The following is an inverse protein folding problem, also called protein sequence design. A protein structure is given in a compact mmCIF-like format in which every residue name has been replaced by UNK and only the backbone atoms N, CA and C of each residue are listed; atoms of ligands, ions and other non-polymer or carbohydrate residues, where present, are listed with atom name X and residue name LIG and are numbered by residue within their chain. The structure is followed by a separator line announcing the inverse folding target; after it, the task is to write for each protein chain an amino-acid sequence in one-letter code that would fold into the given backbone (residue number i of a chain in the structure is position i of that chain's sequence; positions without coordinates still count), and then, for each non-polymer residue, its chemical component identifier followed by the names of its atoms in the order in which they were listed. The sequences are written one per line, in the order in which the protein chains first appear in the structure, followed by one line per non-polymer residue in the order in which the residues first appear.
data_IF_007496099137
#
_entry.id   IF_007496099137
#
_cell.length_a   1.000
_cell.length_b   1.000
_cell.length_c   1.000
_cell.angle_alpha   90.00
_cell.angle_beta   90.00
_cell.angle_gamma   90.00
#
_symmetry.space_group_name_H-M   'P 1'
#
loop_
_entity.id
_entity.type
_entity.pdbx_description
1 polymer ?
#
# COMPACT_ATOMS: atom_id res chain seq x y z
N UNK A 1 14.45 -6.54 40.70
CA UNK A 1 14.97 -7.11 39.53
C UNK A 1 14.68 -6.72 38.05
N UNK A 2 15.37 -5.68 37.83
CA UNK A 2 15.03 -5.22 36.47
C UNK A 2 14.13 -6.24 35.12
N UNK A 3 12.79 -5.47 34.89
CA UNK A 3 12.06 -6.74 34.24
C UNK A 3 12.20 -5.84 32.45
N UNK A 4 12.94 -6.99 31.75
CA UNK A 4 13.05 -6.48 30.36
C UNK A 4 12.03 -7.03 29.41
N UNK A 5 11.57 -6.25 27.85
CA UNK A 5 10.44 -6.65 26.95
C UNK A 5 11.70 -6.85 26.17
N UNK A 6 11.37 -7.87 25.77
CA UNK A 6 11.81 -9.27 24.47
C UNK A 6 11.17 -8.82 23.44
N UNK A 7 12.37 -7.98 22.84
CA UNK A 7 12.04 -6.97 20.99
C UNK A 7 11.76 -8.40 20.27
N UNK A 8 12.03 -9.42 19.91
CA UNK A 8 11.43 -10.70 19.65
C UNK A 8 9.83 -10.46 19.22
N UNK A 9 9.55 -10.71 20.93
CA UNK A 9 8.08 -11.16 21.59
C UNK A 9 6.96 -9.82 20.90
N UNK A 10 7.90 -8.77 21.05
CA UNK A 10 7.43 -7.42 20.62
C UNK A 10 6.71 -7.33 18.96
N UNK A 11 7.95 -7.88 18.66
CA UNK A 11 8.19 -8.00 16.78
C UNK A 11 6.86 -8.73 16.74
N UNK A 12 6.46 -10.06 17.50
CA UNK A 12 4.93 -10.87 16.67
C UNK A 12 4.22 -10.53 17.43
N UNK A 13 4.09 -9.30 18.35
CA UNK A 13 2.74 -8.63 19.15
C UNK A 13 2.19 -8.20 17.74
N UNK A 14 3.32 -7.21 17.73
CA UNK A 14 2.51 -6.08 16.23
C UNK A 14 2.64 -6.47 14.97
N UNK A 15 3.08 -7.51 14.97
CA UNK A 15 2.56 -8.25 13.53
C UNK A 15 1.25 -8.81 13.67
N UNK A 16 1.27 -9.46 14.80
CA UNK A 16 -0.21 -10.20 14.97
C UNK A 16 -1.42 -8.73 15.19
N UNK A 17 -1.36 -7.91 15.68
CA UNK A 17 -2.27 -6.75 15.93
C UNK A 17 -2.48 -6.49 14.30
N UNK A 18 -1.49 -6.39 13.65
CA UNK A 18 -1.40 -5.68 12.17
C UNK A 18 -2.41 -6.40 11.27
N UNK A 19 -1.95 -7.87 11.56
CA UNK A 19 -2.57 -8.48 10.37
C UNK A 19 -3.87 -8.93 10.98
N UNK A 20 -4.28 -8.54 12.14
CA UNK A 20 -5.36 -9.31 12.84
C UNK A 20 -5.42 -11.16 12.75
N UNK A 21 -4.66 -11.41 13.03
CA UNK A 21 -4.60 -13.10 13.51
C UNK A 21 -2.63 -13.61 13.22
N UNK A 22 -2.75 -14.99 14.23
CA UNK A 22 -1.84 -15.63 14.10
C UNK A 22 -1.31 -16.53 13.00
N UNK A 23 -2.05 -16.64 12.15
CA UNK A 23 -1.51 -17.61 10.95
C UNK A 23 -1.02 -16.05 9.93
N UNK A 24 -1.58 -15.16 9.61
CA UNK A 24 -1.10 -14.40 9.09
C UNK A 24 0.21 -13.82 9.49
N UNK A 25 0.57 -13.18 10.68
CA UNK A 25 1.40 -12.85 11.23
C UNK A 25 2.75 -13.42 11.15
N UNK A 26 2.44 -14.71 11.25
CA UNK A 26 3.79 -16.17 10.75
C UNK A 26 3.94 -15.85 9.45
N UNK A 27 3.14 -16.12 8.67
CA UNK A 27 3.72 -15.62 7.14
C UNK A 27 4.89 -14.43 6.87
N UNK A 28 3.97 -13.05 7.44
CA UNK A 28 4.86 -12.06 7.46
C UNK A 28 5.96 -12.24 7.91
N UNK A 29 6.34 -12.80 8.83
CA UNK A 29 7.52 -13.36 9.45
C UNK A 29 8.35 -13.98 9.54
N UNK A 30 7.92 -14.80 8.24
CA UNK A 30 8.62 -16.07 7.90
C UNK A 30 8.97 -17.30 9.22
N UNK A 31 7.99 -17.51 10.26
CA UNK A 31 7.95 -17.73 11.15
C UNK A 31 6.55 -19.03 11.49
N UNK A 32 6.89 -20.26 12.10
CA UNK A 32 5.70 -20.78 12.18
C UNK A 32 4.50 -20.45 13.13
N UNK A 33 3.61 -20.77 12.55
CA UNK A 33 2.38 -20.10 13.73
C UNK A 33 2.56 -20.32 15.16
N UNK A 34 2.97 -22.02 15.87
CA UNK A 34 3.71 -22.14 16.81
C UNK A 34 4.55 -21.40 17.46
N UNK A 35 5.40 -21.19 16.65
CA UNK A 35 6.20 -19.92 17.20
C UNK A 35 5.90 -18.68 17.26
N UNK A 36 5.33 -17.69 16.32
CA UNK A 36 4.17 -16.81 17.18
C UNK A 36 3.36 -17.27 18.32
N UNK A 37 2.55 -18.10 18.27
CA UNK A 37 1.92 -18.19 19.71
C UNK A 37 2.82 -18.49 20.63
N UNK A 38 4.18 -18.97 20.98
CA UNK A 38 5.17 -19.12 21.64
C UNK A 38 5.58 -17.91 22.23
N UNK A 39 6.02 -16.95 21.09
CA UNK A 39 6.33 -15.71 21.29
C UNK A 39 5.63 -14.45 22.36
N UNK A 40 4.02 -14.64 21.47
CA UNK A 40 3.19 -13.66 22.21
C UNK A 40 2.69 -14.65 23.77
N UNK A 41 2.27 -15.62 24.19
CA UNK A 41 2.62 -16.36 25.26
C UNK A 41 3.78 -15.67 26.69
N UNK A 42 5.22 -16.11 25.76
CA UNK A 42 6.11 -15.80 26.88
C UNK A 42 6.06 -13.77 26.84
N UNK A 43 5.65 -13.29 26.04
CA UNK A 43 5.27 -11.60 26.58
C UNK A 43 4.26 -11.75 27.90
N UNK A 44 3.21 -11.95 27.22
CA UNK A 44 1.93 -12.10 28.12
C UNK A 44 2.37 -12.66 29.57
N UNK A 45 3.22 -13.85 29.68
CA UNK A 45 3.80 -14.40 30.98
C UNK A 45 4.70 -13.11 31.60
N UNK A 46 5.68 -12.65 30.82
CA UNK A 46 6.52 -11.64 31.34
C UNK A 46 5.81 -10.35 31.67
N UNK A 47 4.90 -10.36 31.02
CA UNK A 47 3.98 -8.91 32.09
C UNK A 47 3.05 -9.20 32.87
N UNK A 48 2.48 -10.76 33.09
CA UNK A 48 1.70 -10.87 34.11
C UNK A 48 0.24 -10.85 33.57
N UNK A 49 0.20 -10.34 32.24
CA UNK A 49 -1.24 -9.37 31.94
C UNK A 49 -1.65 -10.28 30.33
N UNK A 50 -3.05 -10.14 29.94
CA UNK A 50 -3.23 -10.59 28.77
C UNK A 50 -3.07 -9.26 28.05
N UNK A 51 -2.73 -9.59 26.51
CA UNK A 51 -2.46 -8.29 25.42
C UNK A 51 -3.79 -8.63 24.43
N UNK A 52 -4.10 -9.94 24.16
CA UNK A 52 -5.08 -10.26 23.41
C UNK A 52 -6.14 -10.61 24.36
N UNK A 53 -7.51 -10.02 23.61
CA UNK A 53 -8.86 -10.73 23.46
C UNK A 53 -8.82 -11.95 22.63
N UNK A 54 -9.63 -13.11 22.82
CA UNK A 54 -9.55 -13.97 22.39
C UNK A 54 -11.24 -14.24 22.64
N UNK A 55 -12.02 -14.15 22.80
CA UNK A 55 -13.33 -14.12 23.37
C UNK A 55 -14.17 -14.19 22.10
N UNK A 56 -13.68 -13.22 20.93
CA UNK A 56 -14.59 -13.32 20.04
C UNK A 56 -13.98 -14.21 18.82
N UNK A 57 -14.84 -14.16 17.61
CA UNK A 57 -14.25 -15.17 16.46
C UNK A 57 -12.50 -14.23 15.54
N UNK A 58 -12.02 -13.53 15.82
CA UNK A 58 -11.35 -12.44 15.85
C UNK A 58 -10.44 -12.44 16.69
N UNK A 59 -9.24 -11.97 16.64
CA UNK A 59 -8.27 -11.86 17.41
C UNK A 59 -8.26 -10.40 18.16
N UNK A 60 -8.85 -9.98 18.54
CA UNK A 60 -8.92 -8.73 19.42
C UNK A 60 -7.21 -8.04 20.36
N UNK A 61 -7.30 -6.39 20.43
CA UNK A 61 -6.92 -6.32 21.41
C UNK A 61 -7.10 -5.98 22.84
N UNK A 62 -6.79 -6.43 23.88
CA UNK A 62 -7.26 -5.69 25.14
C UNK A 62 -6.83 -4.58 25.40
N UNK A 63 -7.64 -3.30 26.08
CA UNK A 63 -7.47 -2.17 26.47
C UNK A 63 -5.75 -1.92 26.38
N UNK A 64 -5.23 -3.04 27.24
CA UNK A 64 -4.01 -3.05 27.57
C UNK A 64 -2.60 -3.37 26.56
N UNK A 65 -3.45 -4.05 25.61
CA UNK A 65 -2.97 -4.16 24.49
C UNK A 65 -2.46 -3.41 23.79
N UNK A 66 -3.43 -2.43 23.47
CA UNK A 66 -3.37 -1.21 22.76
C UNK A 66 -2.56 -0.25 22.92
N UNK A 67 -2.33 -0.13 23.90
CA UNK A 67 -1.42 0.79 25.29
C UNK A 67 -0.19 0.18 24.99
N UNK A 68 -0.14 -1.14 24.88
CA UNK A 68 1.19 -1.98 24.25
C UNK A 68 1.88 -1.39 22.90
N UNK A 69 1.06 -1.67 22.07
CA UNK A 69 0.60 -1.41 20.59
C UNK A 69 1.93 -0.04 19.78
N UNK A 70 1.47 0.99 20.98
CA UNK A 70 2.14 2.52 20.68
C UNK A 70 3.13 2.23 21.48
N UNK A 71 3.94 1.86 22.27
CA UNK A 71 5.13 1.88 22.57
C UNK A 71 5.87 0.44 21.62
N UNK A 72 5.20 -0.45 21.79
CA UNK A 72 6.21 -1.77 21.23
C UNK A 72 6.19 -1.13 19.60
N UNK A 73 5.26 -0.08 19.12
CA UNK A 73 6.22 -0.01 17.87
C UNK A 73 7.43 1.10 17.87
N UNK A 74 7.25 2.13 18.54
CA UNK A 74 8.80 3.49 18.82
C UNK A 74 9.46 2.39 19.09
N UNK A 75 9.82 1.25 20.38
CA UNK A 75 10.53 0.50 21.01
C UNK A 75 11.31 -0.49 19.17
N UNK A 76 10.78 -0.60 18.45
CA UNK A 76 10.74 -1.90 17.40
C UNK A 76 11.38 -1.06 16.15
N UNK A 77 10.79 0.51 16.18
CA UNK A 77 11.25 1.28 15.52
C UNK A 77 12.94 1.96 16.00
N UNK A 78 13.20 2.51 17.30
CA UNK A 78 14.25 2.52 17.68
C UNK A 78 15.57 1.37 17.30
N UNK A 79 15.06 -0.01 18.02
CA UNK A 79 15.68 -0.69 17.77
C UNK A 79 16.18 -1.05 16.33
N UNK A 80 15.15 -1.03 15.04
CA UNK A 80 15.81 -0.88 13.85
C UNK A 80 16.91 0.43 13.21
N UNK A 81 16.82 1.08 13.80
CA UNK A 81 17.28 2.69 13.61
C UNK A 81 18.90 2.43 14.36
N UNK A 82 18.90 2.12 16.09
CA UNK A 82 20.17 1.53 16.01
C UNK A 82 20.71 0.44 15.35
N UNK A 83 20.27 -0.81 15.08
CA UNK A 83 20.70 -1.88 14.29
C UNK A 83 21.01 -1.41 12.63
N UNK A 84 20.44 -0.68 12.32
CA UNK A 84 20.73 -0.04 10.67
C UNK A 84 22.27 0.84 10.76
N UNK A 85 21.69 1.80 11.92
CA UNK A 85 23.32 2.65 12.24
C UNK A 85 24.56 1.88 12.46
N UNK A 86 24.45 0.94 13.05
CA UNK A 86 25.37 0.06 13.67
C UNK A 86 26.37 -0.55 12.81
N UNK A 87 25.22 -1.34 11.71
CA UNK A 87 25.42 -2.29 11.13
C UNK A 87 25.81 -1.92 9.69
N UNK A 88 25.20 -0.86 9.24
CA UNK A 88 25.26 -0.04 8.06
C UNK A 88 26.62 0.11 7.57
N UNK A 89 27.72 -0.94 7.86
CA UNK A 89 29.36 -0.33 7.43
C UNK A 89 29.47 -0.33 6.03
N UNK A 90 28.67 -0.93 5.23
CA UNK A 90 29.20 -0.78 3.62
C UNK A 90 27.62 -0.60 2.72
N UNK A 91 27.13 -0.02 2.77
CA UNK A 91 26.12 0.32 1.76
C UNK A 91 25.71 1.87 1.55
N UNK A 92 26.91 1.99 0.95
CA UNK A 92 26.87 3.79 -0.11
C UNK A 92 25.94 3.29 -1.61
N UNK A 93 25.63 4.24 -1.91
CA UNK A 93 24.79 4.27 -3.04
C UNK A 93 23.75 4.59 -3.13
N UNK A 94 22.84 5.07 -4.42
CA UNK A 94 21.70 5.09 -4.53
C UNK A 94 20.97 4.02 -5.87
N UNK A 95 19.68 4.22 -4.88
CA UNK A 95 18.46 2.96 -5.31
C UNK A 95 17.58 3.42 -6.05
N UNK A 96 17.09 3.47 -7.60
CA UNK A 96 16.39 4.16 -8.46
C UNK A 96 15.32 3.49 -8.27
N UNK A 97 13.73 3.79 -7.42
CA UNK A 97 12.68 3.39 -7.32
C UNK A 97 11.49 3.77 -8.14
N UNK A 98 11.17 3.51 -9.06
CA UNK A 98 10.11 3.89 -10.34
C UNK A 98 8.48 3.51 -9.61
N UNK A 99 7.71 4.30 -9.29
CA UNK A 99 6.18 4.28 -8.79
C UNK A 99 4.96 4.77 -9.37
N UNK A 100 4.06 4.44 -9.88
CA UNK A 100 3.26 4.87 -10.32
C UNK A 100 2.67 6.03 -9.83
N UNK A 101 1.86 7.73 -10.06
CA UNK A 101 1.51 8.40 -9.81
C UNK A 101 0.58 7.75 -8.50
N UNK A 102 -0.80 6.89 -9.20
CA UNK A 102 -1.64 6.64 -8.33
C UNK A 102 -1.97 5.80 -7.51
N UNK A 103 -0.15 5.28 -7.03
CA UNK A 103 0.06 4.52 -5.88
C UNK A 103 1.19 4.90 -4.62
N UNK A 104 1.52 5.98 -4.77
CA UNK A 104 2.67 6.36 -4.02
C UNK A 104 2.04 6.61 -2.59
N UNK A 105 0.77 7.51 -2.21
CA UNK A 105 -0.14 7.23 -1.24
C UNK A 105 -0.74 6.51 -1.10
N UNK A 106 -0.75 5.76 0.28
CA UNK A 106 -0.16 6.26 1.85
C UNK A 106 0.97 5.71 1.79
N UNK A 107 1.28 4.60 1.02
CA UNK A 107 2.22 3.76 1.52
C UNK A 107 4.08 3.84 1.16
N UNK A 108 4.53 5.12 0.05
CA UNK A 108 5.89 5.05 -0.01
C UNK A 108 6.35 6.14 0.71
N UNK A 109 5.74 7.64 1.35
CA UNK A 109 6.38 7.89 1.92
C UNK A 109 6.83 7.50 3.60
N UNK A 110 5.83 6.44 3.83
CA UNK A 110 6.33 5.79 5.23
C UNK A 110 7.66 5.06 4.93
N UNK A 111 7.44 3.99 3.88
CA UNK A 111 8.28 3.21 3.25
C UNK A 111 10.05 3.78 3.52
N UNK A 112 10.26 5.27 2.42
CA UNK A 112 10.98 5.81 2.30
C UNK A 112 11.87 6.62 3.87
N UNK A 113 10.57 7.09 4.49
CA UNK A 113 10.83 7.32 6.11
C UNK A 113 12.00 6.24 6.93
N UNK A 114 11.45 5.12 6.80
CA UNK A 114 11.65 3.97 7.29
C UNK A 114 13.08 3.42 6.88
N UNK A 115 13.16 3.58 5.49
CA UNK A 115 14.40 2.61 4.53
C UNK A 115 15.11 3.42 5.10
N UNK A 116 15.37 5.08 4.81
CA UNK A 116 16.72 5.89 5.17
C UNK A 116 16.67 6.23 6.75
N UNK A 117 16.12 5.51 7.24
CA UNK A 117 16.44 5.89 9.04
C UNK A 117 17.25 3.96 9.39
N UNK A 118 16.71 3.27 8.50
CA UNK A 118 17.82 1.75 8.47
C UNK A 118 18.99 2.23 7.50
N UNK A 119 19.00 2.74 6.58
CA UNK A 119 20.11 2.89 5.58
C UNK A 119 20.40 4.57 5.40
N UNK A 120 20.99 5.35 6.37
CA UNK A 120 21.30 6.73 5.74
C UNK A 120 22.33 6.86 5.02
N UNK A 121 22.85 6.17 4.74
CA UNK A 121 24.14 6.36 3.60
C UNK A 121 23.61 5.92 2.10
N UNK A 122 22.69 4.95 2.26
CA UNK A 122 21.62 4.45 1.12
C UNK A 122 21.10 5.69 0.44
N UNK A 123 21.11 6.51 -0.75
CA UNK A 123 20.03 7.39 -1.46
C UNK A 123 18.81 6.61 -1.78
N UNK A 124 17.61 6.92 -2.06
CA UNK A 124 16.60 6.41 -2.55
C UNK A 124 16.32 7.59 -3.75
N UNK A 125 16.78 7.53 -4.58
CA UNK A 125 15.75 8.33 -6.02
C UNK A 125 14.09 7.73 -6.38
N UNK A 126 13.32 8.13 -5.81
CA UNK A 126 12.31 8.05 -6.17
C UNK A 126 11.59 8.91 -7.62
N UNK A 127 11.51 7.64 -8.53
CA UNK A 127 10.80 8.09 -9.83
C UNK A 127 9.31 8.12 -9.78
N UNK A 128 8.66 8.90 -10.04
CA UNK A 128 7.05 8.75 -10.74
C UNK A 128 7.13 9.20 -11.53
N UNK A 129 5.91 7.95 -12.35
CA UNK A 129 5.44 8.10 -14.01
C UNK A 129 4.36 6.90 -13.67
N UNK A 130 3.67 6.73 -15.59
CA UNK A 130 2.87 5.47 -15.16
C UNK A 130 3.99 4.61 -15.70
N UNK A 131 2.81 3.46 -15.30
CA UNK A 131 3.17 1.90 -15.27
C UNK A 131 4.03 1.55 -16.53
N UNK A 132 3.76 1.92 -18.08
CA UNK A 132 4.49 1.65 -19.15
C UNK A 132 5.76 2.25 -19.25
N UNK A 133 5.92 3.44 -18.83
CA UNK A 133 7.18 3.97 -19.17
C UNK A 133 8.05 3.64 -17.90
N UNK A 134 7.46 3.41 -16.85
CA UNK A 134 8.51 2.19 -15.87
C UNK A 134 8.92 1.55 -16.02
N UNK A 135 7.94 0.04 -16.21
CA UNK A 135 8.55 -1.15 -16.72
C UNK A 135 9.68 -0.65 -18.46
N UNK A 136 9.43 0.21 -19.05
CA UNK A 136 10.44 0.50 -20.38
C UNK A 136 11.49 0.79 -19.91
N UNK A 137 11.71 1.69 -18.84
CA UNK A 137 12.76 2.25 -18.18
C UNK A 137 13.38 1.04 -17.50
N UNK A 138 12.67 0.00 -16.45
CA UNK A 138 13.11 -0.98 -15.70
C UNK A 138 14.23 -2.06 -16.72
N UNK A 139 13.15 -2.16 -17.89
CA UNK A 139 13.85 -3.32 -19.27
C UNK A 139 15.33 -2.81 -19.43
N UNK A 140 15.40 -1.20 -19.45
CA UNK A 140 16.43 -0.87 -19.83
C UNK A 140 17.72 -0.84 -19.06
N UNK A 141 17.17 -1.22 -17.35
CA UNK A 141 18.16 -0.72 -16.20
C UNK A 141 18.32 0.03 -15.76
N UNK A 142 17.18 1.07 -16.39
CA UNK A 142 17.47 2.57 -15.83
C UNK A 142 16.90 2.87 -14.17
N UNK A 143 16.32 1.58 -13.87
CA UNK A 143 15.74 1.46 -12.87
C UNK A 143 15.63 0.40 -12.00
N UNK A 144 16.09 0.66 -10.66
CA UNK A 144 16.38 -0.81 -10.12
C UNK A 144 14.93 -1.71 -9.46
N UNK A 145 14.05 -0.52 -8.82
CA UNK A 145 13.00 -1.88 -8.63
C UNK A 145 11.92 -0.47 -8.94
N UNK A 146 10.61 -1.39 -9.43
CA UNK A 146 9.41 -0.71 -9.89
C UNK A 146 8.37 -1.30 -9.23
N UNK A 147 7.52 -0.44 -9.32
CA UNK A 147 5.67 -0.82 -8.87
C UNK A 147 4.90 -0.63 -10.28
N UNK A 148 3.94 -1.26 -9.90
CA UNK A 148 3.14 -0.81 -10.99
C UNK A 148 1.85 -1.10 -11.13
N UNK A 149 0.99 -0.76 -11.85
CA UNK A 149 -0.90 -1.09 -11.66
C UNK A 149 -1.44 -1.73 -12.99
N UNK A 150 -1.17 -2.77 -12.70
CA UNK A 150 -1.62 -3.72 -14.09
C UNK A 150 -2.74 -4.51 -13.92
N UNK A 151 -3.48 -4.81 -15.18
CA UNK A 151 -4.71 -5.93 -14.74
C UNK A 151 -4.38 -7.59 -14.70
N UNK A 152 -5.28 -8.33 -13.94
CA UNK A 152 -4.69 -9.69 -13.82
C UNK A 152 -3.74 -10.25 -14.95
N UNK A 153 -3.00 -11.54 -14.45
CA UNK A 153 -2.34 -11.65 -15.79
C UNK A 153 -1.18 -11.23 -16.25
N UNK A 154 -0.61 -10.73 -16.00
CA UNK A 154 0.90 -10.42 -16.21
C UNK A 154 2.03 -11.05 -15.20
N UNK A 155 3.06 -12.08 -16.53
CA UNK A 155 4.03 -12.50 -15.81
C UNK A 155 5.44 -11.91 -15.49
N UNK A 156 5.94 -12.33 -14.61
CA UNK A 156 7.51 -11.56 -13.97
C UNK A 156 7.18 -10.62 -12.82
N UNK A 157 6.54 -11.39 -12.37
CA UNK A 157 6.70 -9.63 -11.17
C UNK A 157 6.56 -10.73 -9.50
N UNK A 158 6.37 -10.10 -8.35
CA UNK A 158 5.19 -10.09 -7.36
C UNK A 158 4.08 -9.77 -6.98
N UNK A 159 2.95 -10.02 -7.01
CA UNK A 159 1.83 -9.52 -6.90
C UNK A 159 2.16 -8.86 -5.45
N UNK A 160 1.96 -7.30 -4.61
CA UNK A 160 1.95 -7.22 -3.33
C UNK A 160 0.18 -6.89 -2.94
N UNK A 161 -0.74 -6.49 -4.20
CA UNK A 161 -2.06 -7.02 -2.90
C UNK A 161 -3.00 -6.16 -4.87
N UNK A 162 -4.20 -6.75 -5.18
CA UNK A 162 -5.26 -6.50 -5.80
C UNK A 162 -6.38 -5.49 -4.78
N UNK A 163 -6.80 -4.15 -5.51
CA UNK A 163 -7.56 -3.27 -5.42
C UNK A 163 -8.73 -3.28 -6.27
N UNK A 164 -9.83 -2.94 -6.26
CA UNK A 164 -10.84 -2.42 -6.90
C UNK A 164 -10.51 -1.24 -7.96
N UNK A 165 -11.12 -0.96 -8.91
CA UNK A 165 -10.74 0.34 -9.41
C UNK A 165 -12.08 1.17 -9.31
N UNK A 166 -11.94 1.99 -8.93
CA UNK A 166 -13.38 3.38 -8.44
C UNK A 166 -13.58 4.59 -8.71
N UNK A 167 -15.00 4.75 -8.84
CA UNK A 167 -14.72 6.47 -9.62
C UNK A 167 -14.80 7.39 -8.76
N UNK A 168 -13.88 8.08 -8.54
CA UNK A 168 -13.97 9.30 -7.49
C UNK A 168 -14.37 10.97 -8.20
N UNK A 169 -15.04 11.91 -6.74
CA UNK A 169 -15.60 13.27 -7.29
C UNK A 169 -15.05 13.79 -5.94
N UNK A 170 -15.61 14.78 -6.67
CA UNK A 170 -15.54 16.14 -5.25
C UNK A 170 -16.32 15.63 -3.97
N UNK A 171 -16.04 15.41 -2.86
CA UNK A 171 -17.26 15.33 -1.94
C UNK A 171 -18.17 15.87 -1.98
N UNK A 172 -19.27 15.16 -1.97
CA UNK A 172 -21.00 15.49 -2.67
C UNK A 172 -20.57 16.60 -3.78
N UNK A 173 -20.25 16.31 -4.66
CA UNK A 173 -20.00 16.61 -5.86
C UNK A 173 -21.49 16.51 -6.67
N UNK A 174 -21.60 16.83 -7.98
CA UNK A 174 -23.17 16.98 -8.87
C UNK A 174 -21.97 16.56 -10.05
N UNK A 175 -20.69 16.76 -10.44
CA UNK A 175 -20.43 16.56 -11.96
C UNK A 175 -20.96 14.55 -12.30
N UNK A 176 -20.42 14.02 -11.36
CA UNK A 176 -21.26 12.49 -11.58
C UNK A 176 -22.98 12.49 -12.21
N UNK A 177 -23.64 13.21 -11.81
CA UNK A 177 -24.81 13.36 -12.58
C UNK A 177 -24.84 14.60 -14.04
N UNK A 178 -23.79 14.73 -14.65
CA UNK A 178 -24.40 15.66 -15.11
C UNK A 178 -23.75 14.67 -17.07
N UNK A 179 -24.91 15.45 -18.05
CA UNK A 179 -24.21 14.45 -19.07
C UNK A 179 -24.28 15.46 -20.56
N UNK A 180 -23.03 15.17 -21.43
CA UNK A 180 -22.00 14.08 -21.21
C UNK A 180 -21.64 14.30 -19.73
N UNK A 181 -21.01 12.71 -19.72
CA UNK A 181 -20.45 12.67 -17.82
C UNK A 181 -18.82 13.58 -18.23
N UNK A 182 -18.50 14.24 -18.10
CA UNK A 182 -17.04 14.57 -17.66
C UNK A 182 -15.91 14.08 -17.26
N UNK A 183 -15.14 13.92 -18.17
CA UNK A 183 -14.06 13.03 -17.46
C UNK A 183 -12.48 13.66 -17.35
N UNK A 184 -11.64 13.56 -16.50
CA UNK A 184 -10.52 14.58 -16.22
C UNK A 184 -9.32 12.91 -16.01
N UNK A 185 -8.75 12.50 -17.26
CA UNK A 185 -7.72 11.95 -17.06
C UNK A 185 -6.56 12.12 -17.92
N UNK A 186 -5.47 11.67 -17.59
CA UNK A 186 -3.94 11.97 -18.23
C UNK A 186 -4.11 11.08 -19.49
N UNK A 187 -3.40 11.12 -20.89
CA UNK A 187 -3.43 10.65 -22.27
C UNK A 187 -2.95 9.34 -21.91
N UNK A 188 -1.94 9.06 -20.94
CA UNK A 188 -1.09 8.29 -20.43
C UNK A 188 -1.57 7.19 -19.37
N UNK A 189 -2.69 7.37 -18.82
CA UNK A 189 -3.20 6.81 -17.89
C UNK A 189 -3.92 5.55 -18.28
N UNK A 190 -3.65 4.48 -17.57
CA UNK A 190 -4.40 3.00 -17.80
C UNK A 190 -5.51 3.05 -17.38
N UNK A 191 -5.98 3.64 -16.54
CA UNK A 191 -7.26 3.92 -16.11
C UNK A 191 -8.35 4.06 -17.23
N UNK A 192 -7.87 5.24 -17.91
CA UNK A 192 -8.73 6.45 -18.81
C UNK A 192 -9.44 5.26 -19.57
N UNK A 193 -8.70 4.07 -20.33
CA UNK A 193 -9.37 3.17 -21.30
C UNK A 193 -9.94 2.20 -20.82
N UNK A 194 -10.15 2.22 -19.43
CA UNK A 194 -10.74 1.19 -18.72
C UNK A 194 -12.14 1.80 -18.62
N UNK A 195 -12.20 2.87 -17.88
CA UNK A 195 -13.25 3.94 -17.65
C UNK A 195 -14.30 4.19 -18.93
N UNK A 196 -13.58 4.34 -19.66
CA UNK A 196 -14.36 4.82 -21.15
C UNK A 196 -14.74 3.53 -21.99
N UNK A 197 -14.14 2.53 -21.92
CA UNK A 197 -15.14 1.43 -22.35
C UNK A 197 -16.27 0.72 -21.10
N UNK A 198 -15.90 0.58 -19.76
CA UNK A 198 -17.00 0.44 -18.89
C UNK A 198 -18.08 1.83 -19.38
N UNK A 199 -17.86 2.91 -19.36
CA UNK A 199 -19.20 3.71 -19.89
C UNK A 199 -20.18 3.42 -21.29
N UNK A 200 -19.32 3.34 -22.42
CA UNK A 200 -19.26 3.03 -23.70
C UNK A 200 -20.28 1.58 -23.54
N UNK A 201 -20.39 0.70 -22.91
CA UNK A 201 -20.58 -0.35 -22.59
C UNK A 201 -21.83 -0.57 -21.84
N UNK A 202 -21.74 1.02 -20.91
CA UNK A 202 -23.44 1.24 -20.14
C UNK A 202 -23.76 2.14 -21.55
N UNK A 203 -23.78 2.42 -22.55
CA UNK A 203 -24.19 3.37 -22.80
C UNK A 203 -24.63 5.11 -22.78
N UNK A 204 -23.73 5.01 -21.59
CA UNK A 204 -23.77 6.56 -20.59
C UNK A 204 -22.79 6.97 -21.76
N UNK A 205 -23.10 8.68 -21.95
CA UNK A 205 -22.33 9.77 -23.32
C UNK A 205 -21.41 9.97 -22.01
N UNK A 206 -19.98 10.35 -22.28
CA UNK A 206 -19.55 11.22 -21.99
C UNK A 206 -18.18 12.14 -22.54
N UNK A 207 -17.70 13.10 -22.49
CA UNK A 207 -16.44 13.68 -22.97
C UNK A 207 -15.37 14.11 -22.10
N UNK A 208 -13.92 14.60 -22.68
CA UNK A 208 -12.85 14.63 -21.59
C UNK A 208 -13.34 15.91 -21.28
N UNK A 209 -12.88 16.40 -20.36
CA UNK A 209 -12.63 18.08 -19.56
C UNK A 209 -11.45 18.18 -19.34
N UNK A 210 -10.50 17.65 -18.99
CA UNK A 210 -8.83 17.49 -19.10
C UNK A 210 -7.94 17.24 -20.01
N UNK A 211 -7.57 17.14 -20.96
CA UNK A 211 -6.44 16.29 -21.86
C UNK A 211 -5.41 16.97 -21.40
N UNK A 212 -4.82 16.21 -20.87
CA UNK A 212 -3.15 16.70 -20.45
C UNK A 212 -2.24 15.92 -19.39
N UNK A 213 -1.19 15.51 -19.56
CA UNK A 213 0.11 14.76 -18.73
C UNK A 213 0.11 15.04 -17.16
N UNK A 214 -0.59 16.10 -16.36
CA UNK A 214 -0.42 16.73 -15.19
C UNK A 214 -1.53 15.59 -14.17
N UNK A 215 -1.39 15.46 -13.44
CA UNK A 215 -1.84 14.64 -12.73
C UNK A 215 -2.43 15.42 -11.68
N UNK A 216 -1.43 16.35 -11.19
CA UNK A 216 -2.04 17.98 -10.35
C UNK A 216 -3.33 18.67 -11.11
N UNK A 217 -2.94 18.57 -12.32
CA UNK A 217 -4.24 19.22 -13.21
C UNK A 217 -5.63 18.68 -12.81
N UNK A 218 -5.31 17.34 -13.28
CA UNK A 218 -6.24 16.30 -13.18
C UNK A 218 -7.26 16.73 -11.50
N UNK A 219 -6.37 16.40 -10.56
CA UNK A 219 -6.90 16.54 -9.13
C UNK A 219 -7.93 17.60 -9.27
N UNK A 220 -7.26 18.68 -9.19
CA UNK A 220 -7.59 20.07 -9.33
C UNK A 220 -8.75 20.33 -10.15
N UNK A 221 -8.98 19.79 -11.19
CA UNK A 221 -10.57 19.84 -12.03
C UNK A 221 -11.41 18.95 -11.31
N UNK A 222 -11.13 17.62 -10.44
CA UNK A 222 -12.02 16.87 -9.99
C UNK A 222 -12.21 17.27 -8.91
N UNK A 223 -11.63 18.12 -7.93
CA UNK A 223 -11.84 18.45 -6.65
C UNK A 223 -12.82 20.22 -6.87
N UNK A 224 -12.73 20.79 -8.01
CA UNK A 224 -13.77 21.65 -8.59
C UNK A 224 -15.10 21.18 -8.72
N UNK A 225 -15.02 19.99 -8.71
CA UNK A 225 -16.69 19.31 -9.44
C UNK A 225 -16.78 19.64 -10.80
N UNK A 226 -15.71 19.63 -11.07
CA UNK A 226 -15.65 19.91 -13.00
C UNK A 226 -15.83 18.76 -13.68
N UNK A 227 -15.47 17.85 -13.17
CA UNK A 227 -15.22 16.34 -13.77
C UNK A 227 -15.18 15.06 -12.97
N UNK A 228 -15.32 13.85 -13.05
CA UNK A 228 -14.74 12.69 -12.56
C UNK A 228 -13.66 12.10 -12.56
N UNK A 229 -13.06 11.14 -12.05
CA UNK A 229 -12.10 10.30 -12.39
C UNK A 229 -11.91 8.95 -11.63
N UNK A 230 -10.65 8.08 -12.03
CA UNK A 230 -11.00 6.71 -11.19
C UNK A 230 -9.61 6.64 -10.89
N UNK A 231 -9.63 5.92 -9.50
CA UNK A 231 -8.58 5.70 -8.69
C UNK A 231 -8.61 4.35 -8.43
N UNK A 232 -7.75 3.63 -7.45
CA UNK A 232 -7.71 2.48 -7.10
C UNK A 232 -7.98 2.51 -5.63
N UNK A 233 -8.97 1.97 -4.95
CA UNK A 233 -9.64 2.03 -3.50
C UNK A 233 -8.57 2.25 -2.45
N UNK A 234 -8.59 2.78 -1.68
CA UNK A 234 -7.72 3.50 -0.66
C UNK A 234 -6.02 4.57 -0.91
N UNK A 235 -6.51 4.87 -2.21
CA UNK A 235 -5.07 5.74 -2.83
C UNK A 235 -5.84 7.04 -3.32
N UNK A 236 -7.62 7.51 -3.27
CA UNK A 236 -7.82 8.24 -3.35
C UNK A 236 -7.16 9.64 -2.75
N UNK A 237 -6.76 10.89 -3.89
CA UNK A 237 -6.61 12.09 -3.08
C UNK A 237 -7.42 12.59 -1.87
N UNK A 238 -7.12 13.47 -1.13
CA UNK A 238 -7.43 13.67 0.44
C UNK A 238 -8.37 14.70 0.17
N UNK A 239 -8.51 15.33 -1.02
CA UNK A 239 -9.51 16.28 -0.86
C UNK A 239 -10.61 15.39 -2.24
N UNK A 240 -10.77 14.15 -2.65
CA UNK A 240 -11.53 13.50 -3.91
C UNK A 240 -12.09 12.19 -2.61
N UNK A 241 -13.46 11.77 -3.13
CA UNK A 241 -13.76 10.65 -2.32
C UNK A 241 -14.37 9.88 -3.01
N UNK A 242 -14.71 8.75 -2.75
CA UNK A 242 -15.29 7.24 -3.76
C UNK A 242 -16.73 7.72 -3.91
N UNK A 243 -17.22 7.41 -5.87
CA UNK A 243 -18.73 7.44 -6.16
C UNK A 243 -19.09 6.95 -5.19
N UNK A 244 -20.48 6.77 -4.81
CA UNK A 244 -21.25 5.81 -4.55
C UNK A 244 -22.16 4.80 -5.88
N UNK A 245 -22.10 3.31 -5.44
CA UNK A 245 -22.15 2.88 -6.58
C UNK A 245 -23.84 3.35 -7.11
N UNK A 246 -24.88 3.51 -6.27
CA UNK A 246 -26.25 4.20 -6.18
C UNK A 246 -25.70 5.52 -7.62
N UNK A 247 -24.59 5.99 -7.71
CA UNK A 247 -24.59 6.97 -8.98
C UNK A 247 -24.93 6.49 -10.19
N UNK A 248 -24.99 5.14 -10.51
CA UNK A 248 -25.23 4.16 -11.75
C UNK A 248 -24.10 4.24 -12.59
N UNK A 249 -22.75 4.52 -12.23
CA UNK A 249 -21.48 4.36 -12.94
C UNK A 249 -21.56 2.85 -13.57
N UNK A 250 -20.80 2.53 -14.09
CA UNK A 250 -20.60 1.13 -14.46
C UNK A 250 -19.06 0.83 -13.43
N UNK A 251 -18.78 -0.65 -13.31
CA UNK A 251 -17.73 -0.77 -12.19
C UNK A 251 -17.06 -1.16 -12.95
N UNK A 252 -15.52 -0.67 -12.57
CA UNK A 252 -14.07 -0.70 -13.27
C UNK A 252 -13.27 -2.12 -13.04
N UNK A 253 -13.79 -2.81 -12.25
CA UNK A 253 -13.10 -4.07 -12.27
C UNK A 253 -12.13 -3.91 -11.18
N UNK A 254 -10.99 -4.78 -11.31
CA UNK A 254 -10.09 -5.09 -10.30
C UNK A 254 -8.72 -4.51 -11.11
N UNK A 255 -7.63 -4.12 -10.39
CA UNK A 255 -5.93 -3.89 -10.73
C UNK A 255 -5.38 -4.43 -9.20
N UNK A 256 -4.11 -4.70 -9.82
CA UNK A 256 -3.23 -5.59 -9.44
C UNK A 256 -1.74 -4.73 -8.97
N UNK A 257 -1.61 -4.42 -7.67
CA UNK A 257 -0.21 -3.85 -7.62
C UNK A 257 0.50 -4.80 -7.67
N UNK A 258 1.73 -4.20 -8.91
CA UNK A 258 2.85 -5.71 -8.40
C UNK A 258 3.83 -4.63 -8.52
N UNK A 259 5.30 -5.87 -8.22
CA UNK A 259 6.72 -5.47 -8.50
C UNK A 259 7.71 -6.17 -8.79
N UNK A 260 8.40 -5.17 -9.57
CA UNK A 260 9.71 -6.17 -10.47
C UNK A 260 10.65 -5.28 -10.03
N UNK A 261 11.49 -6.40 -9.57
CA UNK A 261 13.15 -6.20 -9.27
C UNK A 261 13.75 -6.53 -10.41
N UNK A 262 14.67 -5.50 -10.53
CA UNK A 262 15.97 -5.45 -11.49
C UNK A 262 17.09 -6.48 -10.72
N UNK A 263 17.65 -7.19 -11.72
CA UNK A 263 18.99 -8.07 -11.83
C UNK A 263 20.25 -7.07 -11.03
N UNK A 264 20.67 -6.18 -11.08
CA UNK A 264 21.20 -4.34 -10.85
C UNK A 264 21.03 -4.30 -9.55
N UNK A 265 21.55 -4.91 -8.53
CA UNK A 265 21.06 -4.82 -7.00
C UNK A 265 20.67 -5.71 -5.98
N UNK A 266 21.45 -6.64 -5.94
CA UNK A 266 21.21 -8.01 -5.22
C UNK A 266 21.97 -7.17 -4.29
N UNK A 267 21.21 -7.35 -2.71
CA UNK A 267 21.96 -7.26 -1.53
C UNK A 267 21.21 -6.81 -0.88
N UNK A 268 21.33 -7.39 0.66
CA UNK A 268 20.07 -6.98 2.06
C UNK A 268 19.22 -5.82 1.90
N UNK A 269 20.03 -4.85 1.55
CA UNK A 269 19.22 -3.34 1.57
C UNK A 269 18.39 -3.15 0.48
N UNK A 270 18.72 -3.90 -0.45
CA UNK A 270 17.46 -4.03 -1.53
C UNK A 270 16.58 -4.66 -1.30
N UNK A 271 16.29 -6.51 -0.44
CA UNK A 271 15.64 -7.32 -0.13
C UNK A 271 14.93 -6.45 0.98
N UNK A 272 15.37 -5.50 2.02
CA UNK A 272 14.85 -4.52 3.12
C UNK A 272 13.90 -4.15 2.46
N UNK A 273 14.29 -3.26 1.75
CA UNK A 273 13.20 -2.21 0.79
C UNK A 273 12.37 -2.92 -0.06
N UNK A 274 12.33 -3.98 -0.34
CA UNK A 274 11.40 -4.54 -1.26
C UNK A 274 10.27 -5.08 0.16
N UNK A 275 11.07 -6.28 1.18
CA UNK A 275 10.07 -6.17 2.21
C UNK A 275 9.41 -4.79 2.71
N UNK A 276 9.92 -3.94 3.25
CA UNK A 276 9.16 -2.76 3.29
C UNK A 276 7.64 -1.88 2.58
N UNK A 277 8.50 -2.75 1.16
CA UNK A 277 7.04 -2.12 0.76
C UNK A 277 6.20 -2.82 0.25
N UNK A 278 6.34 -4.36 0.49
CA UNK A 278 5.33 -5.40 0.65
C UNK A 278 4.50 -5.36 1.90
N UNK A 279 5.15 -5.44 2.87
CA UNK A 279 4.77 -4.57 4.02
C UNK A 279 3.54 -3.91 4.21
N UNK A 280 3.97 -2.59 3.19
CA UNK A 280 3.23 -1.54 3.17
C UNK A 280 1.86 -1.51 2.45
N UNK A 281 2.15 -2.39 1.70
CA UNK A 281 0.77 -2.64 0.66
C UNK A 281 -0.07 -3.57 1.24
N UNK A 282 0.56 -4.88 1.83
CA UNK A 282 -0.47 -5.99 2.58
C UNK A 282 -1.40 -5.10 3.17
N UNK A 283 -0.74 -4.00 4.55
CA UNK A 283 -1.15 -3.72 5.55
C UNK A 283 -2.11 -3.17 5.41
N UNK A 284 -2.20 -2.45 3.96
CA UNK A 284 -3.39 -1.31 3.58
C UNK A 284 -4.82 -2.16 3.04
N UNK A 285 -4.93 -3.16 3.46
CA UNK A 285 -6.23 -3.67 2.87
C UNK A 285 -7.48 -3.71 3.90
N UNK A 286 -8.52 -2.66 3.22
CA UNK A 286 -9.61 -3.31 4.15
C UNK A 286 -10.14 -4.10 4.43
N UNK A 287 -10.72 -4.30 5.41
CA UNK A 287 -11.24 -6.03 6.31
C UNK A 287 -11.99 -6.50 4.58
N UNK A 288 -11.48 -7.64 4.37
CA UNK A 288 -12.13 -8.23 3.35
C UNK A 288 -13.18 -8.58 4.00
N UNK A 289 -14.75 -8.03 3.69
CA UNK A 289 -16.23 -8.33 3.63
C UNK A 289 -16.19 -9.67 3.46
N UNK A 290 -16.22 -10.90 3.91
CA UNK A 290 -17.01 -12.45 3.73
C UNK A 290 -18.62 -12.35 3.24
N UNK A 291 -18.48 -11.66 2.16
CA UNK A 291 -20.14 -12.10 1.94
C UNK A 291 -20.69 -13.52 2.33
N UNK A 292 -21.20 -13.80 2.77
CA UNK A 292 -21.50 -15.16 3.02
C UNK A 292 -22.93 -14.97 2.19
N UNK A 293 -23.04 -15.97 1.41
CA UNK A 293 -23.60 -16.35 0.70
C UNK A 293 -24.78 -17.35 1.51
N UNK A 294 -25.84 -16.79 1.42
CA UNK A 294 -27.19 -17.62 1.95
C UNK A 294 -27.57 -18.03 0.92
#
# INVERSE_FOLDING_TARGET
MTRNLDLTSLRSFVAVADAGGVTRAAGFLNLTQSAVSMQLKRLEESLGIPLLDRSARTIGLTPIGEQLLSYARRMLELNDEVYGRLTATDYEGEITLGVPHDIIYPAIPKVLARFSQAYPRLRVKLLSSNTNLLKAQHARGEVDLILTTEPEGTPGHTTLTTRRLVWIGAPGGQAVRVRPLRLAFSNVCLFRSIAQRGLDRAAIPWEMAVEGDGQTAIEATVSADLAVHASLEGTEPNDLTTIDASAGLPSLGEMQINLYRGDLGAGPAMDDLVDMIAAAYRMGQPPTMLVVSA
#
